data_IF_412326752496
#
_entry.id   IF_412326752496
#
_cell.length_a   1.000
_cell.length_b   1.000
_cell.length_c   1.000
_cell.angle_alpha   90.00
_cell.angle_beta   90.00
_cell.angle_gamma   90.00
#
_symmetry.space_group_name_H-M   'P 1'
#
loop_
_entity.id
_entity.type
_entity.pdbx_description
1 polymer ?
#
# COMPACT_ATOMS: atom_id res chain seq x y z
N UNK A 1 -0.06 -3.14 -6.64
CA UNK A 1 0.70 -1.84 -5.85
C UNK A 1 -0.60 -0.96 -5.21
N UNK A 2 -0.54 -0.32 -3.96
CA UNK A 2 -0.96 0.42 -3.26
C UNK A 2 -0.30 1.64 -2.69
N UNK A 3 -1.47 2.86 -2.81
CA UNK A 3 -0.88 4.06 -2.38
C UNK A 3 -1.57 4.74 -1.73
N UNK A 4 -1.07 6.23 -0.83
CA UNK A 4 -2.11 6.82 -0.88
C UNK A 4 -1.99 7.92 -1.39
N UNK A 5 -0.98 8.33 -2.25
CA UNK A 5 -1.07 9.61 -3.53
C UNK A 5 -1.13 9.49 -4.65
N UNK A 6 -2.22 10.31 -5.03
CA UNK A 6 -2.45 10.43 -6.51
C UNK A 6 -0.92 11.03 -7.33
N UNK A 7 -0.41 11.22 -6.78
CA UNK A 7 0.85 11.48 -8.07
C UNK A 7 1.55 10.23 -8.47
N UNK A 8 1.58 9.29 -7.46
CA UNK A 8 2.20 7.93 -7.97
C UNK A 8 1.46 6.99 -8.97
N UNK A 9 -0.15 7.57 -9.00
CA UNK A 9 -1.07 6.71 -10.05
C UNK A 9 -0.92 8.00 -11.38
N UNK A 10 -0.83 8.93 -11.11
CA UNK A 10 -0.49 9.70 -12.65
C UNK A 10 1.07 9.51 -13.20
N UNK A 11 2.01 9.07 -12.28
CA UNK A 11 3.26 8.98 -12.33
C UNK A 11 3.24 7.76 -13.52
N UNK A 12 2.52 6.64 -12.82
CA UNK A 12 2.40 5.33 -13.36
C UNK A 12 1.51 5.25 -14.38
N UNK A 13 0.43 5.99 -14.35
CA UNK A 13 -0.30 6.15 -15.58
C UNK A 13 0.27 6.64 -17.06
N UNK A 14 1.09 7.74 -17.07
CA UNK A 14 2.43 8.36 -17.94
C UNK A 14 3.36 6.97 -18.36
N UNK A 15 4.04 6.78 -17.06
CA UNK A 15 4.85 5.84 -17.37
C UNK A 15 5.06 4.89 -18.62
N UNK A 16 3.31 4.06 -18.27
CA UNK A 16 2.84 2.96 -18.87
C UNK A 16 2.18 3.29 -20.30
N UNK A 17 1.69 4.56 -20.21
CA UNK A 17 0.52 5.33 -20.96
C UNK A 17 -0.66 4.12 -20.61
N UNK A 18 -1.41 4.36 -19.57
CA UNK A 18 -2.43 3.89 -19.56
C UNK A 18 -3.50 4.62 -18.73
N UNK A 19 -4.64 4.58 -19.40
CA UNK A 19 -5.99 5.70 -18.60
C UNK A 19 -6.11 5.05 -17.04
N UNK A 20 -6.53 6.42 -15.93
CA UNK A 20 -6.84 5.98 -15.09
C UNK A 20 -7.78 5.94 -14.85
N UNK A 21 -8.48 4.86 -14.17
CA UNK A 21 -10.09 4.83 -13.83
C UNK A 21 -9.83 5.57 -12.45
N UNK A 22 -11.68 5.66 -12.12
CA UNK A 22 -11.84 6.59 -11.06
C UNK A 22 -12.15 7.39 -10.78
N UNK A 23 -11.53 8.44 -11.90
CA UNK A 23 -11.06 10.08 -12.05
C UNK A 23 -12.69 10.62 -10.52
N UNK A 24 -12.16 11.23 -9.86
CA UNK A 24 -12.93 11.98 -9.10
C UNK A 24 -13.55 10.95 -7.83
N UNK A 25 -13.52 9.58 -8.33
CA UNK A 25 -13.69 8.47 -7.11
C UNK A 25 -13.05 8.86 -5.73
N UNK A 26 -13.56 7.58 -4.84
CA UNK A 26 -12.58 7.70 -3.45
C UNK A 26 -11.76 6.84 -3.62
N UNK A 27 -11.63 5.84 -5.13
CA UNK A 27 -9.90 4.95 -5.18
C UNK A 27 -10.00 5.05 -6.68
N UNK A 28 -8.74 5.80 -7.06
CA UNK A 28 -8.72 6.06 -8.36
C UNK A 28 -7.18 4.41 -8.47
N UNK A 29 -7.82 4.23 -9.82
CA UNK A 29 -6.44 2.91 -10.03
C UNK A 29 -5.68 3.33 -12.03
N UNK A 30 -4.92 2.79 -11.94
CA UNK A 30 -4.30 2.31 -13.36
C UNK A 30 -3.56 1.19 -13.28
N UNK A 31 -3.96 -0.11 -14.55
CA UNK A 31 -3.49 -1.33 -14.70
C UNK A 31 -2.48 -1.48 -16.46
N UNK A 32 -1.34 -1.65 -15.81
CA UNK A 32 -0.69 -2.33 -17.15
C UNK A 32 -0.94 -3.17 -17.94
N UNK A 33 -0.18 -3.35 -18.81
CA UNK A 33 -0.22 -4.51 -20.15
C UNK A 33 0.71 -5.74 -19.58
N UNK A 34 1.29 -5.43 -18.43
CA UNK A 34 2.31 -6.54 -17.97
C UNK A 34 1.12 -7.31 -16.38
N UNK A 35 0.06 -6.83 -16.29
CA UNK A 35 -0.78 -7.17 -15.16
C UNK A 35 -0.16 -6.70 -13.76
N UNK A 36 0.19 -5.51 -13.84
CA UNK A 36 0.65 -4.81 -12.75
C UNK A 36 -0.31 -3.52 -12.59
N UNK A 37 -1.44 -3.25 -11.64
CA UNK A 37 -1.90 -2.67 -10.87
C UNK A 37 -1.53 -1.32 -9.97
N UNK A 38 -1.74 -0.79 -9.96
CA UNK A 38 -1.77 0.75 -9.22
C UNK A 38 -3.21 1.28 -8.46
N UNK A 39 -3.33 1.53 -7.34
CA UNK A 39 -4.36 1.82 -6.71
C UNK A 39 -4.41 2.90 -5.53
N UNK A 40 -4.84 4.33 -5.31
CA UNK A 40 -4.82 5.07 -4.72
C UNK A 40 -6.03 4.71 -3.94
N UNK A 41 -5.65 4.44 -2.32
CA UNK A 41 -6.41 3.78 -1.76
C UNK A 41 -7.06 4.87 -0.79
N UNK A 42 -6.39 6.60 -0.98
CA UNK A 42 -6.11 7.44 0.14
C UNK A 42 -5.46 7.27 1.73
N UNK A 43 -6.01 8.40 2.28
CA UNK A 43 -5.49 8.33 4.10
C UNK A 43 -6.59 7.78 4.90
N UNK A 44 -5.94 6.73 5.44
CA UNK A 44 -6.53 5.85 6.55
C UNK A 44 -6.86 4.51 6.46
N UNK A 45 -6.85 4.05 7.80
CA UNK A 45 -6.35 2.49 8.05
C UNK A 45 -8.03 2.32 7.89
N UNK A 46 -8.98 2.63 8.33
CA UNK A 46 -10.81 2.11 7.64
C UNK A 46 -9.94 1.89 5.94
N UNK A 47 -9.94 2.93 5.32
CA UNK A 47 -9.90 2.71 4.10
C UNK A 47 -8.54 1.45 3.20
N UNK A 48 -7.53 1.49 3.95
CA UNK A 48 -6.35 0.24 4.05
C UNK A 48 -7.05 -1.05 4.21
N UNK A 49 -8.13 -1.21 5.41
CA UNK A 49 -8.71 -2.44 5.65
C UNK A 49 -9.51 -2.78 4.23
N UNK A 50 -10.53 -1.60 4.36
CA UNK A 50 -11.63 -1.66 2.90
C UNK A 50 -10.88 -2.10 1.65
N UNK A 51 -9.87 -1.75 1.26
CA UNK A 51 -9.13 -2.26 0.06
C UNK A 51 -8.33 -3.79 -0.03
N UNK A 52 -7.87 -3.99 1.39
CA UNK A 52 -7.48 -5.60 1.58
C UNK A 52 -8.53 -6.36 1.40
N UNK A 53 -9.57 -5.81 2.05
CA UNK A 53 -10.79 -6.98 1.94
C UNK A 53 -11.38 -7.26 0.57
N UNK A 54 -11.12 -5.69 -0.45
CA UNK A 54 -12.18 -6.17 -1.51
C UNK A 54 -10.66 -6.39 -2.54
N UNK A 55 -9.57 -6.50 -2.12
CA UNK A 55 -8.20 -7.35 -3.34
C UNK A 55 -8.76 -8.75 -2.52
N UNK A 56 -8.97 -9.46 -1.42
CA UNK A 56 -9.15 -11.05 -1.07
C UNK A 56 -10.05 -11.53 -1.99
N UNK A 57 -10.65 -10.93 -2.68
CA UNK A 57 -11.97 -11.71 -3.19
C UNK A 57 -10.79 -11.81 -5.32
N UNK A 58 -10.38 -10.79 -5.18
CA UNK A 58 -9.15 -11.02 -6.66
C UNK A 58 -8.11 -12.08 -5.96
N UNK A 59 -7.76 -12.29 -5.46
CA UNK A 59 -6.60 -13.15 -4.68
C UNK A 59 -5.10 -13.16 -5.72
N UNK A 60 -4.61 -11.26 -5.40
CA UNK A 60 -3.66 -10.80 -6.33
C UNK A 60 -1.98 -11.67 -5.41
N UNK A 61 -1.20 -12.28 -6.44
CA UNK A 61 -0.05 -12.67 -6.30
C UNK A 61 0.77 -12.29 -5.16
N UNK A 62 0.70 -10.78 -5.06
CA UNK A 62 1.75 -9.75 -3.76
C UNK A 62 0.51 -8.83 -4.16
N UNK A 63 0.68 -8.12 -2.97
CA UNK A 63 0.62 -7.02 -2.46
C UNK A 63 1.66 -5.99 -2.04
N UNK A 64 1.89 -4.91 -2.93
CA UNK A 64 2.74 -4.24 -2.19
C UNK A 64 2.42 -2.65 -1.72
N UNK A 65 2.43 -2.23 -0.96
CA UNK A 65 2.40 -0.62 -0.14
C UNK A 65 3.59 0.53 -1.16
N UNK A 66 3.21 1.45 -1.56
CA UNK A 66 3.99 2.66 -1.65
C UNK A 66 3.41 3.94 -1.10
N UNK A 67 3.96 4.14 0.31
CA UNK A 67 3.62 5.14 0.71
C UNK A 67 4.76 6.41 1.49
N UNK A 68 4.33 7.18 2.78
CA UNK A 68 5.88 7.78 2.83
C UNK A 68 5.29 7.39 4.92
N UNK A 69 5.95 7.93 5.45
CA UNK A 69 6.42 7.27 7.26
C UNK A 69 7.26 8.32 7.77
N UNK A 70 6.61 8.78 8.92
CA UNK A 70 7.63 9.76 9.44
C UNK A 70 8.47 8.83 10.17
N UNK A 71 9.89 9.72 9.99
CA UNK A 71 11.05 9.06 10.59
C UNK A 71 11.43 9.22 12.36
N UNK A 72 11.40 8.41 12.90
CA UNK A 72 11.64 8.91 14.29
C UNK A 72 13.30 9.10 14.71
N UNK A 73 13.88 7.75 14.10
CA UNK A 73 15.41 8.35 14.06
C UNK A 73 16.07 9.37 13.54
N UNK A 74 17.54 9.22 14.46
CA UNK A 74 17.88 10.80 13.84
C UNK A 74 18.69 10.70 12.43
N UNK A 75 19.11 9.71 12.56
CA UNK A 75 20.26 8.60 11.18
C UNK A 75 19.14 8.83 9.49
N UNK A 76 17.50 9.24 9.91
CA UNK A 76 16.33 9.02 8.98
C UNK A 76 16.43 10.35 8.00
N UNK A 77 16.80 10.23 7.16
CA UNK A 77 16.66 11.62 6.09
C UNK A 77 15.72 11.81 5.35
N UNK A 78 15.24 13.13 4.91
CA UNK A 78 14.47 12.95 3.69
C UNK A 78 14.87 12.52 2.44
N UNK A 79 13.59 11.36 2.01
CA UNK A 79 14.07 10.55 0.73
C UNK A 79 14.35 9.54 1.10
N UNK A 80 14.75 8.74 2.65
CA UNK A 80 14.97 7.60 2.49
C UNK A 80 13.88 6.06 2.24
N UNK A 81 14.14 5.36 2.20
CA UNK A 81 13.28 4.45 2.05
C UNK A 81 13.10 3.52 3.56
N UNK A 82 12.42 3.19 3.83
CA UNK A 82 12.29 2.48 5.34
C UNK A 82 11.45 1.63 4.30
N UNK A 83 11.88 -0.09 4.53
CA UNK A 83 11.52 -1.57 4.66
C UNK A 83 10.78 -1.67 6.32
N UNK A 84 9.63 -1.83 6.54
CA UNK A 84 9.36 -2.52 7.70
C UNK A 84 9.32 -3.77 7.63
N UNK A 85 9.93 -4.37 8.76
CA UNK A 85 9.76 -6.08 9.26
C UNK A 85 8.93 -6.18 9.91
N UNK A 86 8.13 -5.26 10.53
CA UNK A 86 6.53 -5.44 11.46
C UNK A 86 6.28 -3.63 11.70
N UNK A 87 4.88 -4.09 12.18
CA UNK A 87 4.46 -2.36 12.60
C UNK A 87 3.66 -2.53 13.55
N UNK A 88 3.84 -1.88 14.95
CA UNK A 88 3.13 -1.43 16.31
C UNK A 88 1.51 -1.02 15.38
N UNK A 89 0.15 -2.27 16.16
CA UNK A 89 -0.89 -1.99 15.71
C UNK A 89 -1.34 -0.74 16.68
N UNK A 90 -1.44 0.46 16.44
CA UNK A 90 -2.00 1.60 16.82
C UNK A 90 -3.20 2.46 16.19
N UNK A 91 -3.50 2.03 15.16
CA UNK A 91 -4.24 2.53 14.38
C UNK A 91 -6.01 1.44 14.34
N UNK A 92 -6.13 1.00 15.47
CA UNK A 92 -7.21 0.24 16.12
C UNK A 92 -7.94 -0.71 15.33
N UNK A 93 -7.54 -0.13 13.48
CA UNK A 93 -8.59 -0.87 12.90
C UNK A 93 -8.24 -2.80 12.92
N UNK A 94 -6.73 -2.50 13.05
CA UNK A 94 -7.00 -4.80 12.96
C UNK A 94 -7.02 -4.89 13.98
N UNK A 95 -7.37 -3.92 15.28
CA UNK A 95 -8.14 -5.36 16.44
C UNK A 95 -9.29 -5.91 16.22
N UNK A 96 -10.07 -5.27 15.00
CA UNK A 96 -11.43 -5.83 14.30
C UNK A 96 -11.18 -7.30 13.57
N UNK A 97 -9.56 -7.56 13.28
CA UNK A 97 -9.44 -8.75 12.33
C UNK A 97 -8.41 -9.96 13.21
N UNK A 98 -7.77 -9.06 14.34
CA UNK A 98 -6.75 -10.27 14.60
C UNK A 98 -6.82 -9.72 16.58
N UNK A 99 -6.35 -10.83 17.36
CA UNK A 99 -6.21 -10.50 18.94
C UNK A 99 -5.11 -9.37 18.77
N UNK A 100 -4.63 -8.30 19.47
CA UNK A 100 -3.69 -8.01 19.94
C UNK A 100 -2.29 -8.41 20.15
N UNK A 101 -2.28 -9.72 20.54
CA UNK A 101 -1.00 -10.40 20.84
C UNK A 101 -0.29 -10.82 19.54
N UNK A 102 -1.02 -11.20 18.42
CA UNK A 102 -0.99 -10.90 16.93
C UNK A 102 -0.25 -9.59 16.25
N UNK A 103 1.21 -9.63 15.88
CA UNK A 103 2.07 -8.75 15.31
C UNK A 103 1.95 -8.82 14.19
N UNK A 104 1.55 -7.35 13.43
CA UNK A 104 1.55 -7.08 12.12
C UNK A 104 2.89 -7.28 11.64
N UNK A 105 2.89 -8.04 10.73
CA UNK A 105 4.04 -8.54 9.88
C UNK A 105 3.58 -9.02 8.46
N UNK A 106 4.64 -8.25 7.37
CA UNK A 106 4.81 -8.26 6.39
C UNK A 106 4.64 -10.11 5.59
N UNK A 107 4.63 -10.55 4.66
CA UNK A 107 4.97 -11.41 4.12
C UNK A 107 6.52 -11.79 3.89
N UNK A 108 6.97 -12.55 4.94
CA UNK A 108 8.30 -13.31 4.22
C UNK A 108 8.56 -12.95 2.93
N UNK A 109 8.40 -13.75 1.91
CA UNK A 109 8.81 -13.86 0.87
C UNK A 109 8.74 -12.71 -0.14
N UNK A 110 7.44 -11.91 0.08
CA UNK A 110 7.67 -10.28 -0.36
C UNK A 110 8.64 -9.37 0.18
N UNK A 111 9.09 -9.32 1.37
CA UNK A 111 10.08 -8.54 2.25
C UNK A 111 11.30 -9.18 1.57
N UNK A 112 11.76 -10.85 1.30
CA UNK A 112 12.90 -10.51 0.86
C UNK A 112 13.73 -10.15 -0.84
N UNK A 113 11.97 -10.29 -1.44
CA UNK A 113 12.10 -9.96 -2.41
C UNK A 113 12.26 -7.96 -2.90
N UNK A 114 12.29 -7.32 -2.05
CA UNK A 114 12.68 -5.90 -1.74
C UNK A 114 13.92 -5.58 -1.17
N UNK A 115 14.03 -6.23 -0.45
CA UNK A 115 15.47 -6.23 0.46
C UNK A 115 16.56 -6.36 -0.02
#
# INVERSE_FOLDING_TARGET
MLTNFQNYVEKFSKTFNVPINGIGGPMTSATNSQGVSIINFGIGSANAATIMDLLSCVTPKGVLFLGKCGGLKKTTELGHFILPIAAIRGEGTSDDYFPKEVPAMPSFKLHKHVS
#
